data_IF_361431373344
#
_entry.id   IF_361431373344
#
_cell.length_a   1.000
_cell.length_b   1.000
_cell.length_c   1.000
_cell.angle_alpha   90.00
_cell.angle_beta   90.00
_cell.angle_gamma   90.00
#
_symmetry.space_group_name_H-M   'P 1'
#
loop_
_entity.id
_entity.type
_entity.pdbx_description
1 polymer ?
#
# COMPACT_ATOMS: atom_id res chain seq x y z
N UNK A 1 5.63 -5.89 -2.03
CA UNK A 1 4.66 -5.47 -0.74
C UNK A 1 3.29 -5.35 -0.70
N UNK A 2 2.46 -5.33 -1.83
CA UNK A 2 1.27 -5.51 -1.99
C UNK A 2 0.85 -6.40 -1.48
N UNK A 3 1.40 -7.34 -2.65
CA UNK A 3 1.08 -9.36 -2.09
C UNK A 3 1.43 -9.63 -0.62
N UNK A 4 2.35 -9.25 -0.25
CA UNK A 4 2.65 -9.88 0.74
C UNK A 4 1.45 -9.54 1.94
N UNK A 5 1.51 -7.89 1.67
CA UNK A 5 0.05 -7.14 2.63
C UNK A 5 -1.14 -8.75 2.26
N UNK A 6 -1.55 -8.64 1.28
CA UNK A 6 -3.03 -9.58 0.71
C UNK A 6 -2.51 -11.14 1.32
N UNK A 7 -1.49 -11.59 1.53
CA UNK A 7 -1.41 -13.34 1.29
C UNK A 7 -1.02 -13.19 3.11
N UNK A 8 0.00 -12.00 3.58
CA UNK A 8 -0.19 -12.31 5.38
C UNK A 8 -0.84 -11.72 5.44
N UNK A 9 -2.09 -10.90 5.50
CA UNK A 9 -2.92 -10.87 6.57
C UNK A 9 -4.35 -11.89 6.30
N UNK A 10 -4.27 -12.57 4.98
CA UNK A 10 -5.32 -13.59 4.94
C UNK A 10 -4.90 -14.76 5.85
N UNK A 11 -3.39 -15.06 5.80
CA UNK A 11 -2.59 -16.35 6.87
C UNK A 11 -2.11 -16.20 8.58
N UNK A 12 -2.16 -14.66 8.47
CA UNK A 12 -2.27 -14.53 9.87
C UNK A 12 -3.93 -13.99 10.63
N UNK A 13 -4.77 -13.25 9.78
CA UNK A 13 -6.07 -12.87 10.28
C UNK A 13 -6.73 -13.80 10.44
N UNK A 14 -7.07 -15.02 9.29
CA UNK A 14 -7.94 -16.01 9.75
C UNK A 14 -7.78 -16.87 11.04
N UNK A 15 -7.19 -17.40 11.68
CA UNK A 15 -6.94 -17.88 12.92
C UNK A 15 -7.41 -17.08 14.14
N UNK A 16 -7.75 -15.78 13.60
CA UNK A 16 -8.38 -15.14 14.82
C UNK A 16 -7.98 -15.29 16.16
N UNK A 17 -6.84 -15.51 16.75
CA UNK A 17 -5.70 -15.27 17.69
C UNK A 17 -5.15 -13.97 18.17
N UNK A 18 -4.92 -13.51 19.11
CA UNK A 18 -3.87 -12.77 19.80
C UNK A 18 -2.66 -12.69 19.43
N UNK A 19 -2.00 -13.60 19.24
CA UNK A 19 -0.17 -13.29 18.70
C UNK A 19 -0.38 -13.91 17.09
N UNK A 20 -1.01 -14.17 16.09
CA UNK A 20 -1.38 -13.66 15.16
C UNK A 20 -1.82 -12.77 14.36
N UNK A 21 -2.92 -12.02 14.95
CA UNK A 21 -3.32 -10.14 14.81
C UNK A 21 -2.02 -9.30 14.98
N UNK A 22 -1.64 -9.83 16.32
CA UNK A 22 -0.19 -9.33 16.01
C UNK A 22 0.82 -9.31 14.94
N UNK A 23 1.13 -10.33 14.86
CA UNK A 23 1.91 -10.69 13.84
C UNK A 23 1.24 -10.05 12.41
N UNK A 24 -0.02 -10.38 12.18
CA UNK A 24 -0.78 -9.37 11.06
C UNK A 24 -0.32 -7.66 11.24
N UNK A 25 -0.91 -6.95 12.40
CA UNK A 25 -0.80 -5.91 12.36
C UNK A 25 0.93 -5.27 12.15
N UNK A 26 1.72 -6.29 12.78
CA UNK A 26 3.47 -5.85 12.21
C UNK A 26 3.54 -5.69 10.68
N UNK A 27 3.38 -7.23 10.00
CA UNK A 27 3.53 -7.25 8.35
C UNK A 27 2.78 -5.96 7.69
N UNK A 28 1.43 -5.88 7.89
CA UNK A 28 0.84 -4.60 7.58
C UNK A 28 1.24 -3.23 7.86
N UNK A 29 2.05 -3.43 9.28
CA UNK A 29 2.69 -1.96 9.12
C UNK A 29 4.12 -1.55 8.67
N UNK A 30 4.83 -3.24 8.37
CA UNK A 30 5.72 -3.11 7.67
C UNK A 30 5.77 -2.73 5.87
N UNK A 31 4.55 -3.22 5.44
CA UNK A 31 4.23 -2.89 4.01
C UNK A 31 3.35 -1.59 3.78
N UNK A 32 3.06 -0.99 5.28
CA UNK A 32 2.83 0.30 4.98
C UNK A 32 3.91 1.25 4.77
N UNK A 33 4.80 1.01 6.17
CA UNK A 33 6.20 1.88 6.04
C UNK A 33 6.61 2.05 4.67
N UNK A 34 7.40 0.55 4.59
CA UNK A 34 8.09 0.48 3.13
C UNK A 34 6.89 1.07 1.71
N UNK A 35 5.98 0.97 1.68
CA UNK A 35 5.23 1.78 0.50
C UNK A 35 5.72 3.31 0.86
N UNK A 36 5.31 3.67 1.71
CA UNK A 36 5.53 4.73 2.33
C UNK A 36 6.40 5.63 1.74
N UNK A 37 7.77 4.79 2.24
CA UNK A 37 8.91 5.36 1.87
C UNK A 37 9.18 5.39 0.13
N UNK A 38 8.85 4.64 -0.36
CA UNK A 38 8.77 4.41 -2.22
C UNK A 38 8.35 5.55 -2.63
N UNK A 39 7.48 6.22 -1.86
CA UNK A 39 6.77 7.29 -2.37
C UNK A 39 7.19 8.43 -2.19
N UNK A 40 7.27 8.83 -0.89
CA UNK A 40 8.60 9.72 -0.30
C UNK A 40 9.64 9.81 -1.17
N UNK A 41 10.44 8.84 -1.77
CA UNK A 41 10.80 9.17 -2.58
C UNK A 41 10.85 9.81 -3.82
N UNK A 42 9.64 9.38 -4.61
CA UNK A 42 9.09 9.29 -5.44
C UNK A 42 8.92 11.02 -5.55
N UNK A 43 8.39 11.45 -4.69
CA UNK A 43 7.75 12.66 -4.57
C UNK A 43 9.01 13.80 -4.78
N UNK A 44 10.25 13.12 -3.98
CA UNK A 44 11.60 13.99 -3.84
C UNK A 44 12.37 14.41 -5.27
N UNK A 45 12.08 13.46 -6.17
CA UNK A 45 12.54 13.12 -7.70
C UNK A 45 11.52 14.01 -8.50
N UNK A 46 10.37 14.54 -8.29
CA UNK A 46 9.19 14.90 -9.39
C UNK A 46 8.57 16.07 -9.17
N UNK A 47 9.05 16.36 -7.53
CA UNK A 47 8.52 17.82 -7.49
C UNK A 47 9.56 18.59 -6.91
N UNK A 48 9.44 20.33 -7.90
CA UNK A 48 10.40 20.73 -7.56
C UNK A 48 10.95 21.42 -6.21
N UNK A 49 11.56 21.49 -5.44
CA UNK A 49 12.08 21.98 -4.46
C UNK A 49 11.00 23.53 -3.56
N UNK A 50 11.15 24.53 -4.57
CA UNK A 50 9.86 25.14 -3.99
C UNK A 50 8.74 24.83 -3.78
N UNK A 51 7.93 24.08 -3.68
CA UNK A 51 6.85 23.70 -3.35
C UNK A 51 6.72 21.89 -2.67
N UNK A 52 8.16 21.55 -2.66
CA UNK A 52 8.28 20.07 -1.87
C UNK A 52 7.92 20.16 -0.53
N UNK A 53 7.97 21.40 0.21
CA UNK A 53 7.29 21.07 1.75
C UNK A 53 6.02 21.05 1.75
N UNK A 54 5.19 21.78 0.83
CA UNK A 54 3.78 22.18 0.80
C UNK A 54 3.18 20.43 0.07
N UNK A 55 3.64 19.85 -0.87
CA UNK A 55 3.24 18.88 -1.82
C UNK A 55 3.42 17.59 -0.35
N UNK A 56 4.87 17.29 0.44
CA UNK A 56 4.72 16.86 1.15
C UNK A 56 3.88 16.48 2.55
N UNK A 57 3.56 17.95 3.11
CA UNK A 57 2.37 18.15 3.70
C UNK A 57 1.31 18.04 3.67
N UNK A 58 0.58 17.78 2.44
CA UNK A 58 -0.86 17.52 1.44
C UNK A 58 -1.08 16.16 1.76
N UNK A 59 0.35 15.48 1.24
CA UNK A 59 0.72 13.37 0.47
C UNK A 59 0.48 13.02 2.21
N UNK A 60 1.02 13.54 3.49
CA UNK A 60 0.86 12.90 4.71
C UNK A 60 -0.08 13.31 5.48
N UNK A 61 -0.55 14.56 5.05
CA UNK A 61 -2.21 14.98 5.89
C UNK A 61 -2.73 13.73 5.48
N UNK A 62 -3.18 13.31 4.20
CA UNK A 62 -3.90 12.27 3.34
C UNK A 62 -3.46 10.89 3.44
N UNK A 63 -2.54 10.63 3.77
CA UNK A 63 -1.77 9.18 4.20
C UNK A 63 -2.72 9.06 5.44
N UNK A 64 -2.34 9.96 6.44
CA UNK A 64 -2.61 9.70 7.57
C UNK A 64 -4.43 9.69 7.92
N UNK A 65 -5.11 10.75 7.10
CA UNK A 65 -6.05 10.89 7.29
C UNK A 65 -7.52 9.87 6.86
N UNK A 66 -6.23 8.83 5.78
CA UNK A 66 -6.82 7.56 5.10
C UNK A 66 -7.13 6.47 6.30
N UNK A 67 -5.57 6.40 7.41
CA UNK A 67 -5.61 5.47 8.47
C UNK A 67 -6.64 5.86 9.34
N UNK A 68 -6.87 6.95 9.45
CA UNK A 68 -8.08 7.64 10.65
C UNK A 68 -9.75 7.00 10.29
N UNK A 69 -10.09 7.52 8.63
CA UNK A 69 -10.78 6.34 7.95
C UNK A 69 -11.01 5.32 8.26
N UNK A 70 -10.10 4.49 8.06
CA UNK A 70 -9.95 2.99 7.56
C UNK A 70 -10.64 2.68 9.37
N UNK A 71 -10.10 3.59 10.24
CA UNK A 71 -10.08 2.38 11.70
C UNK A 71 -11.12 2.96 11.70
N UNK A 72 -11.93 4.28 11.77
CA UNK A 72 -13.72 4.52 11.98
C UNK A 72 -14.64 3.77 11.59
N UNK A 73 -13.91 3.56 10.11
CA UNK A 73 -14.97 2.82 9.31
C UNK A 73 -14.73 1.25 9.91
N UNK A 74 -13.92 0.64 10.40
CA UNK A 74 -13.61 -0.95 10.88
C UNK A 74 -14.36 -0.76 11.95
N UNK A 75 -14.29 0.44 13.66
CA UNK A 75 -15.49 0.11 14.16
C UNK A 75 -16.62 0.65 14.04
N UNK A 76 -17.48 1.01 12.67
CA UNK A 76 -18.99 0.98 12.93
C UNK A 76 -19.36 -0.08 11.85
N UNK A 77 -18.16 -0.81 11.35
CA UNK A 77 -18.86 -1.98 10.22
C UNK A 77 -18.75 -3.13 10.90
N UNK A 78 -17.70 -3.56 11.40
CA UNK A 78 -17.03 -4.92 12.24
C UNK A 78 -18.20 -5.48 13.29
N UNK A 79 -18.55 -6.58 13.69
CA UNK A 79 -19.59 -7.37 14.50
C UNK A 79 -18.94 -7.04 15.90
N UNK A 80 -20.00 -7.18 17.01
CA UNK A 80 -18.74 -7.02 18.39
C UNK A 80 -18.02 -7.84 18.63
N UNK A 81 -17.52 -8.93 17.99
CA UNK A 81 -16.61 -9.57 18.23
C UNK A 81 -15.25 -9.40 17.77
N UNK A 82 -15.33 -8.47 17.14
CA UNK A 82 -14.47 -7.57 16.18
C UNK A 82 -13.82 -8.86 15.09
N UNK A 83 -14.45 -9.60 15.13
CA UNK A 83 -14.05 -11.30 13.73
C UNK A 83 -15.06 -10.85 12.68
N UNK A 84 -14.21 -10.80 11.32
CA UNK A 84 -15.21 -10.79 10.40
C UNK A 84 -14.28 -10.90 8.92
N UNK A 85 -13.89 -12.25 8.30
CA UNK A 85 -13.81 -13.24 7.28
C UNK A 85 -14.18 -12.12 6.33
N UNK A 86 -15.43 -11.95 6.32
CA UNK A 86 -15.66 -11.14 4.81
C UNK A 86 -14.66 -9.66 4.60
N UNK A 87 -14.19 -9.21 5.98
CA UNK A 87 -13.20 -7.74 6.00
C UNK A 87 -12.28 -8.38 5.61
N UNK A 88 -11.78 -9.45 6.14
CA UNK A 88 -10.03 -9.56 5.97
C UNK A 88 -9.83 -9.93 3.93
N UNK A 89 -11.41 -10.46 3.73
CA UNK A 89 -11.01 -10.68 2.36
C UNK A 89 -11.31 -9.75 1.19
N UNK A 90 -11.75 -8.63 1.75
CA UNK A 90 -12.27 -7.43 1.30
C UNK A 90 -11.26 -6.62 1.24
N UNK A 91 -10.37 -6.84 2.11
CA UNK A 91 -8.98 -6.20 2.00
C UNK A 91 -7.75 -6.47 1.65
N UNK A 92 -7.97 -7.91 1.73
CA UNK A 92 -7.06 -8.80 0.52
C UNK A 92 -7.46 -8.26 -1.07
N UNK A 93 -8.69 -8.03 -1.42
CA UNK A 93 -8.97 -7.96 -2.59
C UNK A 93 -8.20 -6.74 -3.40
N UNK A 94 -8.84 -5.65 -1.98
CA UNK A 94 -8.24 -4.44 -2.32
C UNK A 94 -6.52 -4.43 -2.05
N UNK A 95 -5.63 -4.93 -1.77
CA UNK A 95 -4.22 -5.06 -2.08
C UNK A 95 -4.04 -5.73 -3.21
N UNK A 96 -4.73 -6.82 -3.61
CA UNK A 96 -4.56 -7.57 -4.99
C UNK A 96 -4.76 -6.47 -5.91
N UNK A 97 -5.93 -5.89 -5.99
CA UNK A 97 -6.72 -5.09 -7.19
C UNK A 97 -5.44 -3.95 -7.19
N UNK A 98 -4.61 -3.18 -6.14
CA UNK A 98 -4.00 -2.39 -6.23
C UNK A 98 -2.40 -3.09 -6.68
N UNK A 99 -1.82 -4.70 -6.49
CA UNK A 99 -1.05 -4.65 -7.09
C UNK A 99 -1.43 -5.11 -8.30
N UNK A 100 -1.97 -5.29 -8.76
CA UNK A 100 -2.65 -5.53 -10.48
C UNK A 100 -2.63 -4.43 -11.12
N UNK A 101 -2.83 -3.17 -10.74
CA UNK A 101 -3.12 -2.07 -11.11
C UNK A 101 -1.63 -1.19 -11.17
N UNK A 102 -0.66 -1.54 -9.84
CA UNK A 102 0.52 -0.82 -10.31
C UNK A 102 1.33 -1.92 -11.58
N UNK A 103 1.17 -3.38 -11.71
CA UNK A 103 1.62 -4.25 -11.98
C UNK A 103 1.49 -3.95 -13.85
N UNK A 104 0.19 -3.85 -14.33
CA UNK A 104 -0.11 -3.65 -15.50
C UNK A 104 0.44 -2.12 -16.20
N UNK A 105 0.28 -1.06 -15.21
CA UNK A 105 0.82 0.39 -15.60
C UNK A 105 2.34 0.22 -15.46
N UNK A 106 3.26 -1.11 -15.04
CA UNK A 106 4.90 -0.73 -14.55
C UNK A 106 5.55 -1.25 -16.28
N UNK A 107 4.28 -2.69 -16.65
CA UNK A 107 4.26 -2.98 -17.61
C UNK A 107 4.58 -2.54 -19.07
N UNK A 108 3.77 -1.38 -18.63
CA UNK A 108 3.21 -0.21 -20.06
C UNK A 108 4.00 0.38 -20.12
N UNK A 109 5.16 0.98 -19.33
CA UNK A 109 6.15 1.59 -19.52
C UNK A 109 7.07 1.01 -19.52
N UNK A 110 7.76 -0.16 -19.22
CA UNK A 110 8.69 -0.98 -19.65
C UNK A 110 8.86 -0.73 -21.19
N UNK A 111 7.27 -1.22 -21.72
CA UNK A 111 7.54 -1.41 -23.39
C UNK A 111 7.44 -0.09 -23.89
N UNK A 112 7.09 0.90 -23.62
CA UNK A 112 7.33 2.01 -24.44
C UNK A 112 8.96 2.56 -24.61
N UNK A 113 9.90 1.74 -23.45
CA UNK A 113 10.69 2.10 -23.78
C UNK A 113 11.87 1.20 -24.73
N UNK A 114 11.80 1.77 -25.93
CA UNK A 114 12.27 0.91 -26.96
C UNK A 114 13.75 1.16 -27.00
N UNK A 115 14.71 -0.19 -27.27
CA UNK A 115 16.47 -0.31 -27.70
C UNK A 115 17.20 1.44 -28.27
N UNK A 116 16.58 2.16 -28.25
CA UNK A 116 17.33 3.29 -29.64
C UNK A 116 18.29 3.89 -28.51
N UNK A 117 18.12 4.03 -26.65
CA UNK A 117 18.66 4.78 -26.04
C UNK A 117 19.92 3.95 -25.63
N UNK A 118 20.05 2.55 -25.86
CA UNK A 118 21.54 1.64 -25.52
C UNK A 118 22.20 1.64 -27.43
N UNK A 119 21.98 2.19 -28.20
CA UNK A 119 22.72 2.42 -29.27
C UNK A 119 23.39 3.55 -29.54
N UNK A 120 22.77 4.70 -29.24
CA UNK A 120 23.55 6.12 -28.85
C UNK A 120 24.80 5.94 -27.98
N UNK A 121 25.38 5.11 -26.78
CA UNK A 121 26.49 5.76 -26.12
C UNK A 121 27.17 4.73 -26.20
N UNK A 122 27.98 4.13 -27.45
CA UNK A 122 28.99 3.51 -28.31
C UNK A 122 30.07 4.72 -28.77
#
# INVERSE_FOLDING_TARGET
MLLLGAVGQLGLGLPFTPPTIVAAGFVLGFVSQAVKICVDSTLQEVVHDDFRGRVFSVYDTLFNVTFVVAVVTAALVLPASGTSVPALVVVAVLYLATAVANGVVGLGKRSAATPSEVQGAA
#
